data_IF_622419785323
#
_entry.id   IF_622419785323
#
_cell.length_a   1.000
_cell.length_b   1.000
_cell.length_c   1.000
_cell.angle_alpha   90.00
_cell.angle_beta   90.00
_cell.angle_gamma   90.00
#
_symmetry.space_group_name_H-M   'P 1'
#
loop_
_entity.id
_entity.type
_entity.pdbx_description
1 polymer ?
#
# COMPACT_ATOMS: atom_id res chain seq x y z
N UNK A 1 -41.47 30.11 -12.08
CA UNK A 1 -39.88 29.89 -11.64
C UNK A 1 -39.41 28.87 -11.25
N UNK A 2 -38.56 28.15 -11.95
CA UNK A 2 -37.97 27.00 -12.34
C UNK A 2 -36.59 27.68 -11.70
N UNK A 3 -35.90 27.22 -10.78
CA UNK A 3 -34.28 27.32 -10.21
C UNK A 3 -33.26 25.51 -10.58
N UNK A 4 -32.61 25.94 -11.52
CA UNK A 4 -31.52 24.48 -11.79
C UNK A 4 -31.40 24.45 -10.55
N UNK A 5 -31.17 22.51 -10.42
CA UNK A 5 -30.92 21.91 -9.27
C UNK A 5 -28.66 22.71 -8.89
N UNK A 6 -27.61 23.07 -8.27
CA UNK A 6 -26.77 22.88 -8.80
C UNK A 6 -25.73 21.80 -8.90
N UNK A 7 -25.21 21.67 -10.08
CA UNK A 7 -24.31 20.64 -10.42
C UNK A 7 -22.47 20.54 -9.19
N UNK A 8 -22.93 19.52 -8.66
CA UNK A 8 -21.82 19.13 -7.83
C UNK A 8 -20.68 18.45 -8.25
N UNK A 9 -19.63 19.86 -8.88
CA UNK A 9 -18.56 18.82 -9.26
C UNK A 9 -17.68 18.03 -8.19
N UNK A 10 -17.91 16.57 -8.49
CA UNK A 10 -17.04 16.02 -7.64
C UNK A 10 -15.59 16.10 -8.51
N UNK A 11 -14.93 16.81 -7.67
CA UNK A 11 -13.06 16.89 -7.72
C UNK A 11 -12.76 15.29 -7.37
N UNK A 12 -12.33 14.85 -8.16
CA UNK A 12 -11.55 13.55 -8.25
C UNK A 12 -10.50 13.86 -7.76
N UNK A 13 -9.91 13.97 -5.81
CA UNK A 13 -8.67 13.99 -5.80
C UNK A 13 -7.69 12.57 -6.38
N UNK A 14 -6.73 12.98 -6.30
CA UNK A 14 -5.74 12.40 -7.16
C UNK A 14 -5.26 11.15 -6.12
N UNK A 15 -5.99 10.21 -5.12
CA UNK A 15 -5.35 9.28 -4.22
C UNK A 15 -3.46 8.22 -5.14
N UNK A 16 -2.85 8.83 -4.05
CA UNK A 16 -1.14 8.72 -4.95
C UNK A 16 -1.66 6.80 -4.91
N UNK A 17 -1.16 6.59 -6.03
CA UNK A 17 -1.34 5.01 -6.76
C UNK A 17 0.05 4.43 -5.75
N UNK A 18 -0.31 3.46 -4.17
CA UNK A 18 0.81 2.91 -4.09
C UNK A 18 1.48 1.63 -4.20
N UNK A 19 1.52 1.53 -5.56
CA UNK A 19 2.12 0.32 -6.34
C UNK A 19 4.13 0.94 -6.63
N UNK A 20 4.20 1.85 -6.40
CA UNK A 20 5.55 2.08 -6.60
C UNK A 20 6.64 1.84 -5.85
N UNK A 21 6.51 0.39 -6.30
CA UNK A 21 7.32 -0.69 -5.33
C UNK A 21 8.80 -0.79 -6.53
N UNK A 22 9.30 0.63 -6.00
CA UNK A 22 11.30 0.10 -6.95
C UNK A 22 12.26 0.65 -5.93
N UNK A 23 12.20 -0.17 -4.49
CA UNK A 23 13.02 0.53 -3.08
C UNK A 23 13.03 -0.66 -2.51
N UNK A 24 13.20 -1.77 -2.94
CA UNK A 24 13.73 -3.23 -1.99
C UNK A 24 15.11 -2.58 -1.13
N UNK A 25 15.47 -2.05 -0.03
CA UNK A 25 16.23 -1.70 0.87
C UNK A 25 16.96 -3.21 0.57
N UNK A 26 18.28 -3.31 0.40
CA UNK A 26 19.17 -4.47 0.34
C UNK A 26 20.11 -4.24 1.49
N UNK A 27 20.32 -5.46 2.21
CA UNK A 27 20.92 -5.81 3.69
C UNK A 27 22.10 -4.79 4.08
N UNK A 28 22.29 -3.64 4.37
CA UNK A 28 23.16 -2.78 4.40
C UNK A 28 24.05 -3.06 6.37
N UNK A 29 25.36 -3.58 6.11
CA UNK A 29 26.18 -3.52 6.97
C UNK A 29 26.44 -2.42 7.88
N UNK A 30 26.38 -2.97 9.70
CA UNK A 30 26.52 -2.37 10.22
C UNK A 30 27.87 -0.94 10.40
N UNK A 31 28.05 0.02 10.87
CA UNK A 31 29.05 0.23 11.76
C UNK A 31 28.97 0.77 12.74
N UNK A 32 30.27 0.61 13.25
CA UNK A 32 30.88 0.34 15.16
C UNK A 32 30.09 1.83 15.70
N UNK A 33 30.14 1.42 16.95
CA UNK A 33 30.51 2.61 18.21
C UNK A 33 31.19 4.06 17.96
N UNK A 34 30.90 4.91 18.54
CA UNK A 34 31.43 5.97 19.20
C UNK A 34 30.62 6.80 20.24
N UNK A 35 31.04 6.71 20.94
CA UNK A 35 30.33 7.90 22.04
C UNK A 35 31.14 9.48 21.87
N UNK A 36 30.10 10.33 22.50
CA UNK A 36 30.94 11.30 22.89
C UNK A 36 29.69 12.19 23.39
N UNK A 37 29.42 12.44 25.19
CA UNK A 37 28.46 13.39 25.87
C UNK A 37 28.84 14.65 25.37
N UNK A 38 28.21 15.17 25.80
CA UNK A 38 27.77 16.71 26.18
C UNK A 38 26.70 17.04 27.08
N UNK A 39 27.34 17.44 28.14
CA UNK A 39 26.59 18.49 29.12
C UNK A 39 25.99 19.28 28.55
N UNK A 40 24.56 20.38 29.14
CA UNK A 40 24.71 21.57 29.50
C UNK A 40 23.69 21.90 30.60
N UNK A 41 22.92 21.91 31.17
CA UNK A 41 22.50 22.90 32.22
C UNK A 41 21.82 24.17 31.40
N UNK A 42 20.64 24.05 31.41
CA UNK A 42 20.04 25.92 31.81
C UNK A 42 18.61 25.85 32.36
N UNK A 43 18.91 26.50 33.31
CA UNK A 43 17.65 26.84 34.60
C UNK A 43 16.58 27.64 33.53
N UNK A 44 15.01 27.33 33.66
CA UNK A 44 14.22 28.24 33.68
C UNK A 44 12.71 28.24 34.19
N UNK A 45 12.45 28.36 35.20
CA UNK A 45 11.82 28.21 36.61
C UNK A 45 10.25 28.81 35.29
N UNK A 46 9.66 27.60 35.11
CA UNK A 46 7.86 28.68 35.27
C UNK A 46 6.80 28.15 35.79
N UNK A 47 6.17 28.24 36.79
CA UNK A 47 5.00 28.63 37.44
C UNK A 47 4.18 27.31 37.99
N UNK A 48 4.09 27.42 39.19
CA UNK A 48 2.86 26.09 39.94
C UNK A 48 1.70 26.74 38.88
N UNK A 49 1.17 25.72 38.78
CA UNK A 49 -0.24 25.33 38.52
C UNK A 49 -1.15 24.44 39.40
N UNK A 50 -1.49 24.10 40.66
CA UNK A 50 -1.90 23.43 41.13
C UNK A 50 -3.37 23.15 40.66
N UNK A 51 -3.00 21.91 39.95
CA UNK A 51 -4.56 21.70 39.32
C UNK A 51 -4.73 19.62 39.29
N UNK A 52 -5.20 19.89 40.53
CA UNK A 52 -5.96 18.24 40.61
C UNK A 52 -6.00 17.44 39.87
N UNK A 53 -6.14 17.16 38.48
CA UNK A 53 -6.13 15.87 37.84
C UNK A 53 -5.98 14.81 38.75
N UNK A 54 -6.64 13.77 38.60
CA UNK A 54 -6.64 12.22 38.63
C UNK A 54 -6.35 11.60 37.78
N UNK A 55 -4.88 11.40 36.98
CA UNK A 55 -4.29 10.85 36.18
C UNK A 55 -4.29 9.01 36.82
N UNK A 56 -5.69 8.85 36.35
CA UNK A 56 -5.52 7.20 36.29
C UNK A 56 -4.20 6.94 35.43
N UNK A 57 -3.59 6.53 35.53
CA UNK A 57 -2.30 5.49 35.17
C UNK A 57 -2.78 4.37 34.30
N UNK A 58 -3.12 4.73 33.07
CA UNK A 58 -3.50 3.46 32.11
C UNK A 58 -2.37 3.39 31.32
N UNK A 59 -1.64 2.38 32.55
CA UNK A 59 -0.85 1.36 32.05
C UNK A 59 -0.83 1.32 30.10
N UNK A 60 0.28 1.70 29.17
CA UNK A 60 -0.18 1.75 28.11
C UNK A 60 0.20 0.10 27.73
N UNK A 61 -1.31 -0.53 27.70
CA UNK A 61 -0.84 -1.58 27.18
C UNK A 61 -1.20 -1.82 26.09
N UNK A 62 0.03 -1.92 24.71
CA UNK A 62 0.26 -1.86 23.30
C UNK A 62 -0.86 -3.07 23.19
N UNK A 63 -1.69 -2.70 22.31
CA UNK A 63 -2.81 -4.02 21.90
C UNK A 63 -1.95 -4.90 21.42
N UNK A 64 -2.46 -6.03 21.84
CA UNK A 64 -1.63 -7.31 21.91
C UNK A 64 -1.45 -7.87 20.00
N UNK A 65 -1.75 -6.81 18.83
CA UNK A 65 -1.34 -6.64 17.63
C UNK A 65 -0.25 -6.54 17.30
N UNK A 66 0.57 -4.90 18.72
CA UNK A 66 1.26 -4.32 18.22
C UNK A 66 2.52 -4.86 18.14
N UNK A 67 3.08 -5.91 19.23
CA UNK A 67 4.05 -6.56 19.58
C UNK A 67 4.72 -7.30 18.11
N UNK A 68 3.54 -7.81 17.48
CA UNK A 68 3.65 -9.02 16.31
C UNK A 68 4.33 -8.24 15.25
N UNK A 69 3.72 -6.91 15.03
CA UNK A 69 4.44 -5.55 14.43
C UNK A 69 5.31 -4.68 14.40
N UNK A 70 5.95 -4.64 15.11
CA UNK A 70 6.63 -3.51 15.67
C UNK A 70 7.86 -3.39 15.11
N UNK A 71 8.66 -4.18 15.30
CA UNK A 71 9.85 -4.17 14.39
C UNK A 71 9.60 -4.05 12.76
N UNK A 72 8.59 -5.08 12.35
CA UNK A 72 8.37 -4.16 11.00
C UNK A 72 7.65 -2.98 10.56
N UNK A 73 6.83 -1.85 11.69
CA UNK A 73 7.02 -0.96 12.19
C UNK A 73 8.79 -0.20 11.72
N UNK A 74 9.45 -0.28 12.63
CA UNK A 74 10.69 -0.16 12.40
C UNK A 74 11.86 0.21 11.52
N UNK A 75 11.23 -0.77 10.54
CA UNK A 75 12.24 -0.64 8.82
C UNK A 75 11.40 0.43 8.28
N UNK A 76 10.42 0.87 8.83
CA UNK A 76 9.50 1.91 8.10
C UNK A 76 9.71 3.59 8.67
N UNK A 77 10.36 3.37 9.60
CA UNK A 77 10.89 5.00 9.65
C UNK A 77 11.70 5.66 9.15
N UNK A 78 10.95 6.90 8.00
CA UNK A 78 11.67 7.59 7.37
C UNK A 78 12.97 8.04 7.50
N UNK A 79 14.01 8.01 6.49
CA UNK A 79 14.76 8.71 6.96
C UNK A 79 15.50 10.31 5.97
N UNK A 80 14.41 10.44 5.28
CA UNK A 80 14.45 11.82 4.60
C UNK A 80 12.63 12.14 3.89
N UNK A 81 12.62 13.45 4.41
CA UNK A 81 11.16 13.92 3.64
C UNK A 81 10.46 13.21 2.30
N UNK A 82 9.46 13.58 2.14
CA UNK A 82 8.67 12.94 0.57
C UNK A 82 8.44 11.82 0.52
N UNK A 83 8.63 10.49 1.61
CA UNK A 83 8.70 9.67 1.27
C UNK A 83 7.62 8.73 2.37
N UNK A 84 7.06 9.39 3.54
CA UNK A 84 5.84 8.98 4.31
C UNK A 84 4.90 8.50 3.62
N UNK A 85 4.44 8.77 2.80
CA UNK A 85 3.31 8.13 2.14
C UNK A 85 3.53 6.81 1.74
N UNK A 86 4.64 6.56 0.94
CA UNK A 86 5.08 5.21 0.77
C UNK A 86 5.41 4.26 2.36
N UNK A 87 5.74 4.96 3.23
CA UNK A 87 6.09 4.03 4.33
C UNK A 87 5.14 3.71 5.17
N UNK A 88 3.90 4.82 5.60
CA UNK A 88 2.42 4.68 6.05
C UNK A 88 1.79 3.44 5.06
N UNK A 89 1.74 3.46 3.72
CA UNK A 89 1.34 2.37 3.01
C UNK A 89 1.99 0.82 3.62
N UNK A 90 2.85 1.10 3.35
CA UNK A 90 3.82 -0.29 4.08
C UNK A 90 3.75 -0.62 5.55
N UNK A 91 3.13 -0.08 6.26
CA UNK A 91 2.66 -0.15 7.86
C UNK A 91 1.05 -0.54 7.91
N UNK A 92 0.06 0.20 6.35
CA UNK A 92 -0.88 -0.41 6.71
C UNK A 92 -0.74 -1.35 6.28
N UNK A 93 0.23 -1.90 5.49
CA UNK A 93 0.14 -3.45 5.03
C UNK A 93 0.25 -4.51 6.36
N UNK A 94 1.01 -3.89 7.16
CA UNK A 94 1.70 -4.73 8.17
C UNK A 94 0.47 -4.89 9.00
N UNK A 95 -0.69 -3.89 9.09
CA UNK A 95 -1.98 -3.97 9.48
C UNK A 95 -2.61 -4.79 9.23
N UNK A 96 -2.95 -5.00 8.03
CA UNK A 96 -3.48 -5.73 7.54
C UNK A 96 -3.09 -6.98 7.57
N UNK A 97 -1.86 -7.66 7.61
CA UNK A 97 -1.18 -8.46 8.03
C UNK A 97 -1.92 -9.52 9.51
N UNK A 98 -1.73 -7.98 10.48
CA UNK A 98 -2.42 -8.32 12.04
C UNK A 98 -3.61 -8.56 11.93
N UNK A 99 -4.32 -7.79 11.52
CA UNK A 99 -5.77 -7.82 10.95
C UNK A 99 -6.21 -9.75 10.75
N UNK A 100 -5.89 -9.72 9.42
CA UNK A 100 -5.83 -11.27 8.65
C UNK A 100 -5.24 -12.53 10.11
N UNK A 101 -4.02 -12.04 11.20
CA UNK A 101 -3.03 -13.36 11.95
C UNK A 101 -4.52 -13.06 13.32
N UNK A 102 -5.14 -12.17 13.57
CA UNK A 102 -6.36 -12.02 14.99
C UNK A 102 -7.20 -12.93 14.49
N UNK A 103 -7.85 -12.66 13.41
CA UNK A 103 -9.00 -12.87 12.48
C UNK A 103 -10.08 -11.81 12.64
N UNK A 104 -9.55 -10.58 12.75
CA UNK A 104 -10.53 -9.27 13.08
C UNK A 104 -10.23 -8.52 12.80
N UNK A 105 -11.33 -7.18 12.11
CA UNK A 105 -10.62 -6.11 12.07
C UNK A 105 -10.03 -5.21 12.98
N UNK A 106 -9.17 -4.45 13.07
CA UNK A 106 -8.38 -3.23 13.95
C UNK A 106 -9.69 -2.15 14.14
N UNK A 107 -9.75 -1.84 15.36
CA UNK A 107 -10.54 -0.55 15.77
C UNK A 107 -9.62 0.62 15.63
N UNK A 108 -10.53 1.62 15.38
CA UNK A 108 -9.89 2.84 15.29
C UNK A 108 -9.05 3.37 16.14
N UNK A 109 -8.79 2.92 17.43
CA UNK A 109 -8.12 3.19 18.59
C UNK A 109 -6.70 2.33 18.51
N UNK A 110 -6.66 1.68 17.82
CA UNK A 110 -5.54 0.59 17.71
C UNK A 110 -4.39 0.88 16.61
N UNK A 111 -5.47 1.27 15.57
CA UNK A 111 -4.89 2.17 14.35
C UNK A 111 -3.97 3.60 14.89
N UNK A 112 -5.02 3.97 15.77
CA UNK A 112 -4.13 5.41 15.88
C UNK A 112 -3.09 5.20 16.89
N UNK A 113 -2.98 4.34 18.06
CA UNK A 113 -1.63 3.71 18.53
C UNK A 113 -0.84 3.36 17.64
N UNK A 114 -0.82 2.66 17.15
CA UNK A 114 0.51 2.24 16.03
C UNK A 114 0.90 3.75 14.98
N UNK A 115 -0.23 4.06 14.41
CA UNK A 115 0.13 5.82 13.96
C UNK A 115 1.07 6.45 15.46
N UNK A 116 0.86 6.87 16.10
CA UNK A 116 1.55 7.90 17.23
C UNK A 116 2.69 7.09 17.33
N UNK A 117 3.05 5.94 17.44
CA UNK A 117 4.10 5.35 17.57
C UNK A 117 5.02 5.79 16.02
N UNK A 118 4.56 5.32 15.06
CA UNK A 118 5.28 5.72 14.39
C UNK A 118 5.68 7.29 14.01
N UNK A 119 4.89 7.96 14.52
CA UNK A 119 4.53 9.69 14.17
C UNK A 119 5.70 10.15 14.97
N UNK A 120 5.77 9.34 15.99
CA UNK A 120 6.41 10.25 17.10
C UNK A 120 8.31 9.95 16.52
N UNK A 121 8.37 9.03 16.03
CA UNK A 121 9.94 8.53 15.17
C UNK A 121 9.92 9.09 13.80
N UNK A 122 8.25 9.76 13.41
CA UNK A 122 8.70 9.92 11.89
C UNK A 122 8.58 11.56 11.94
N UNK A 123 8.21 12.08 12.93
CA UNK A 123 8.12 13.47 13.35
C UNK A 123 8.95 15.01 12.33
N UNK A 124 10.44 14.20 12.63
CA UNK A 124 11.29 15.33 11.90
C UNK A 124 11.25 14.73 10.60
N UNK A 125 10.34 14.19 10.13
CA UNK A 125 10.56 14.27 8.09
C UNK A 125 9.07 14.69 7.90
N UNK A 126 8.36 14.92 9.02
CA UNK A 126 6.60 15.35 8.32
C UNK A 126 7.13 17.12 7.58
N UNK A 127 6.14 17.58 6.60
CA UNK A 127 5.96 18.98 6.14
C UNK A 127 5.63 19.81 7.81
N UNK A 128 6.41 21.21 7.11
CA UNK A 128 6.07 22.01 8.35
C UNK A 128 4.47 22.58 8.41
N UNK A 129 3.66 22.80 7.62
CA UNK A 129 2.32 22.97 7.01
C UNK A 129 1.50 22.15 7.06
N UNK A 130 1.91 20.61 7.57
CA UNK A 130 0.95 20.02 8.36
C UNK A 130 1.10 19.42 9.48
N UNK A 131 -0.36 19.04 9.88
CA UNK A 131 -0.32 18.60 11.56
C UNK A 131 -0.16 17.12 11.73
N UNK A 132 -0.06 16.89 13.06
CA UNK A 132 -0.30 15.30 13.00
C UNK A 132 -1.58 14.68 12.67
N UNK A 133 -2.73 15.69 13.00
CA UNK A 133 -3.95 15.10 12.91
C UNK A 133 -4.32 14.84 11.27
N UNK A 134 -4.05 16.00 10.33
CA UNK A 134 -3.64 15.40 8.72
C UNK A 134 -3.23 14.38 8.56
N UNK A 135 -1.89 14.10 9.12
CA UNK A 135 -0.96 12.72 8.90
C UNK A 135 -2.08 11.41 9.23
N UNK A 136 -2.42 11.77 10.21
CA UNK A 136 -3.33 10.66 10.85
C UNK A 136 -4.73 10.20 9.91
N UNK A 137 -5.21 11.46 9.38
CA UNK A 137 -6.00 11.57 8.51
C UNK A 137 -6.36 10.72 7.11
N UNK A 138 -4.72 10.92 6.64
CA UNK A 138 -4.48 10.31 5.24
C UNK A 138 -3.75 9.14 5.93
N UNK A 139 -3.19 8.67 6.77
CA UNK A 139 -3.11 7.29 7.48
C UNK A 139 -3.91 6.01 7.33
N UNK A 140 -5.63 6.79 8.15
CA UNK A 140 -6.69 6.07 7.70
C UNK A 140 -6.97 6.11 6.50
N UNK A 141 -7.38 6.79 5.80
CA UNK A 141 -7.52 6.66 4.03
C UNK A 141 -6.76 5.70 3.40
N UNK A 142 -5.27 5.63 3.81
CA UNK A 142 -4.37 4.59 3.00
C UNK A 142 -4.61 3.39 3.97
N UNK A 143 -5.38 2.93 5.11
CA UNK A 143 -5.20 2.01 5.28
C UNK A 143 -6.40 1.14 5.00
N UNK A 144 -8.08 2.15 5.23
CA UNK A 144 -8.60 1.61 4.53
C UNK A 144 -8.78 1.17 3.19
N UNK A 145 -7.84 1.80 2.02
CA UNK A 145 -7.79 1.83 0.88
C UNK A 145 -6.82 0.69 0.35
N UNK A 146 -5.63 0.17 1.80
CA UNK A 146 -4.92 -1.08 1.86
C UNK A 146 -6.29 -2.70 1.31
N UNK A 147 -5.86 -3.27 1.01
CA UNK A 147 -6.79 -4.88 0.36
C UNK A 147 -5.37 -5.76 0.80
N UNK A 148 -4.35 -5.68 0.90
CA UNK A 148 -3.36 -6.79 0.94
C UNK A 148 -2.36 -6.69 2.44
N UNK A 149 -2.24 -7.45 2.36
CA UNK A 149 -1.41 -8.07 3.83
C UNK A 149 0.22 -7.37 3.16
N UNK A 150 1.33 -7.39 4.21
CA UNK A 150 2.87 -7.16 3.68
C UNK A 150 3.23 -7.86 2.93
N UNK A 151 3.05 -9.24 3.15
CA UNK A 151 3.40 -10.89 2.81
C UNK A 151 2.38 -11.38 1.49
N UNK A 152 1.15 -10.65 1.08
CA UNK A 152 0.67 -10.88 0.05
C UNK A 152 0.82 -9.81 -1.14
N UNK A 153 1.05 -10.58 -2.12
CA UNK A 153 1.12 -9.77 -3.26
C UNK A 153 -0.25 -10.07 -4.68
N UNK A 154 -1.56 -9.26 -4.91
CA UNK A 154 -2.15 -9.02 -6.01
C UNK A 154 -2.22 -9.82 -7.07
N UNK A 155 -0.78 -9.91 -7.02
CA UNK A 155 -0.60 -10.88 -8.71
C UNK A 155 -0.59 -12.51 -8.67
N UNK A 156 -0.14 -12.86 -6.84
CA UNK A 156 0.27 -13.97 -6.69
C UNK A 156 -1.06 -14.13 -6.33
N UNK A 157 -1.89 -14.21 -5.86
CA UNK A 157 -3.30 -13.62 -4.94
C UNK A 157 -3.98 -14.64 -6.42
N UNK A 158 -4.37 -13.34 -7.72
CA UNK A 158 -4.82 -13.69 -9.29
C UNK A 158 -4.34 -14.79 -9.51
N UNK A 159 -3.04 -15.14 -9.87
CA UNK A 159 -2.17 -16.52 -10.20
C UNK A 159 -2.67 -17.44 -9.40
N UNK A 160 -2.95 -17.60 -8.05
CA UNK A 160 -3.29 -18.66 -7.19
C UNK A 160 -5.06 -19.09 -8.39
N UNK A 161 -5.84 -18.17 -7.61
CA UNK A 161 -6.96 -18.28 -7.95
C UNK A 161 -7.32 -18.60 -9.95
N UNK A 162 -6.73 -17.95 -10.78
CA UNK A 162 -6.29 -18.32 -12.06
C UNK A 162 -6.18 -19.68 -12.09
N UNK A 163 -5.49 -20.51 -11.31
CA UNK A 163 -5.27 -21.76 -11.85
C UNK A 163 -6.27 -22.57 -10.88
N UNK A 164 -6.93 -22.33 -10.13
CA UNK A 164 -8.31 -23.12 -9.40
C UNK A 164 -9.12 -22.57 -10.04
N UNK A 165 -9.43 -21.59 -11.00
CA UNK A 165 -10.74 -21.01 -11.29
C UNK A 165 -10.99 -21.66 -12.91
N UNK A 166 -11.98 -21.90 -13.19
CA UNK A 166 -12.31 -21.78 -15.02
C UNK A 166 -11.49 -21.15 -15.73
N UNK A 167 -11.50 -21.38 -16.45
CA UNK A 167 -11.06 -19.99 -17.95
C UNK A 167 -11.57 -19.01 -17.60
N UNK A 168 -10.94 -17.66 -18.02
CA UNK A 168 -11.51 -16.86 -18.22
C UNK A 168 -12.72 -16.53 -19.55
N UNK A 169 -13.51 -15.65 -19.31
CA UNK A 169 -14.32 -15.00 -20.65
C UNK A 169 -13.15 -14.97 -21.69
N UNK A 170 -13.98 -15.21 -23.22
CA UNK A 170 -12.83 -15.45 -24.09
C UNK A 170 -11.79 -15.63 -24.54
N UNK A 171 -11.16 -17.23 -23.24
CA UNK A 171 -10.15 -17.94 -23.78
C UNK A 171 -10.29 -18.67 -25.00
N UNK A 172 -11.32 -18.93 -25.23
CA UNK A 172 -11.56 -19.84 -26.58
C UNK A 172 -10.49 -19.00 -28.07
N UNK A 173 -10.30 -17.84 -28.02
CA UNK A 173 -9.29 -17.14 -28.63
C UNK A 173 -8.11 -17.61 -28.17
N UNK A 174 -7.29 -18.38 -27.57
CA UNK A 174 -6.30 -18.60 -26.84
C UNK A 174 -5.52 -19.96 -27.14
N UNK A 175 -4.36 -20.07 -28.20
CA UNK A 175 -4.11 -21.80 -28.33
C UNK A 175 -3.67 -21.96 -27.14
N UNK A 176 -3.00 -21.60 -26.47
CA UNK A 176 -2.58 -22.16 -25.13
C UNK A 176 -2.45 -21.56 -23.82
N UNK A 177 -2.28 -23.07 -23.20
CA UNK A 177 -2.69 -22.93 -21.87
C UNK A 177 -1.91 -21.68 -21.04
N UNK A 178 -0.92 -21.76 -21.68
CA UNK A 178 0.35 -20.27 -20.73
C UNK A 178 0.01 -19.14 -21.02
N UNK A 179 -1.22 -18.95 -22.34
CA UNK A 179 -1.89 -17.55 -22.51
C UNK A 179 -3.33 -17.83 -22.31
N UNK A 180 -3.79 -18.51 -22.06
CA UNK A 180 -5.10 -18.75 -21.00
C UNK A 180 -5.10 -18.66 -19.36
N UNK A 181 -3.85 -19.33 -19.27
CA UNK A 181 -3.40 -18.44 -17.71
C UNK A 181 -2.70 -17.22 -17.91
N UNK A 182 -2.31 -16.69 -18.73
CA UNK A 182 -2.10 -15.03 -17.69
C UNK A 182 -3.12 -14.26 -18.44
N UNK A 183 -4.50 -14.55 -19.29
CA UNK A 183 -5.40 -14.54 -19.24
C UNK A 183 -6.24 -14.54 -17.79
N UNK A 184 -6.34 -15.34 -17.32
CA UNK A 184 -6.96 -15.97 -16.48
C UNK A 184 -6.19 -15.25 -14.93
N UNK A 185 -4.69 -15.05 -14.94
CA UNK A 185 -4.75 -13.75 -13.97
C UNK A 185 -5.23 -12.21 -13.70
N UNK A 186 -5.04 -11.77 -15.35
CA UNK A 186 -5.71 -10.54 -15.97
C UNK A 186 -6.81 -10.30 -15.17
N UNK A 187 -7.87 -11.58 -15.58
CA UNK A 187 -9.08 -11.15 -15.34
C UNK A 187 -9.34 -11.37 -13.58
N UNK A 188 -8.61 -12.11 -13.36
CA UNK A 188 -8.79 -12.09 -11.70
C UNK A 188 -8.55 -10.84 -10.63
N UNK A 189 -7.66 -10.14 -11.08
CA UNK A 189 -6.50 -9.08 -11.24
C UNK A 189 -8.04 -8.03 -11.00
N UNK A 190 -8.26 -7.92 -12.54
CA UNK A 190 -9.88 -7.15 -12.68
C UNK A 190 -11.11 -7.07 -11.68
N UNK A 191 -11.12 -8.61 -11.31
CA UNK A 191 -12.16 -9.20 -10.24
C UNK A 191 -11.80 -8.36 -8.85
N UNK A 192 -10.77 -8.31 -8.33
CA UNK A 192 -10.47 -8.43 -7.15
C UNK A 192 -9.83 -6.71 -7.44
N UNK A 193 -9.76 -6.74 -8.00
CA UNK A 193 -9.71 -5.00 -8.03
C UNK A 193 -10.78 -3.91 -8.20
N UNK A 194 -12.00 -4.81 -8.75
CA UNK A 194 -13.47 -3.87 -9.28
C UNK A 194 -13.22 -3.26 -10.19
N UNK A 195 -12.38 -3.75 -11.05
CA UNK A 195 -12.33 -2.61 -12.33
C UNK A 195 -10.97 -2.97 -12.88
N UNK A 196 -10.26 -1.84 -13.74
CA UNK A 196 -8.75 -1.29 -13.91
C UNK A 196 -8.05 -2.12 -12.57
N UNK A 197 -6.89 -2.79 -13.43
CA UNK A 197 -5.83 -3.09 -12.52
C UNK A 197 -4.41 -2.74 -12.97
N UNK A 198 -3.34 -2.43 -12.09
CA UNK A 198 -2.00 -2.52 -12.34
C UNK A 198 -1.36 -3.98 -12.64
N UNK A 199 -0.71 -3.88 -13.69
CA UNK A 199 0.02 -5.37 -13.89
C UNK A 199 1.68 -4.45 -14.91
N UNK A 200 2.69 -5.16 -13.67
CA UNK A 200 3.67 -4.98 -14.12
C UNK A 200 4.34 -6.22 -15.02
N UNK A 201 5.44 -6.26 -16.39
CA UNK A 201 5.46 -7.52 -16.88
C UNK A 201 6.90 -7.77 -16.03
N UNK A 202 7.69 -7.58 -15.15
CA UNK A 202 8.17 -8.23 -14.13
C UNK A 202 7.26 -9.22 -13.03
N UNK A 203 6.42 -8.05 -12.58
CA UNK A 203 5.53 -8.77 -11.39
C UNK A 203 4.71 -10.19 -12.09
N UNK A 204 4.47 -10.42 -13.20
CA UNK A 204 3.93 -11.39 -13.84
C UNK A 204 5.00 -12.19 -14.16
N UNK A 205 5.79 -12.13 -14.45
CA UNK A 205 7.21 -12.88 -14.74
C UNK A 205 7.35 -13.49 -13.50
N UNK A 206 7.64 -12.76 -12.92
CA UNK A 206 7.68 -13.36 -10.96
C UNK A 206 6.86 -14.88 -10.73
N UNK A 207 5.56 -14.57 -11.39
CA UNK A 207 4.64 -15.86 -11.17
C UNK A 207 4.42 -16.41 -12.16
N UNK A 208 4.74 -16.15 -13.29
CA UNK A 208 4.19 -16.89 -14.95
C UNK A 208 5.55 -17.82 -14.68
N UNK A 209 6.13 -18.26 -14.06
CA UNK A 209 7.69 -18.52 -13.95
C UNK A 209 8.15 -20.23 -15.15
N UNK A 210 9.33 -19.21 -15.44
CA UNK A 210 9.85 -20.01 -16.84
C UNK A 210 9.43 -18.68 -17.83
N UNK A 211 8.93 -17.75 -18.04
CA UNK A 211 8.38 -16.83 -18.73
C UNK A 211 9.47 -15.22 -19.01
N UNK A 212 10.26 -15.14 -19.56
CA UNK A 212 11.35 -13.97 -18.96
C UNK A 212 10.13 -12.69 -19.40
N UNK A 213 10.06 -11.58 -18.47
CA UNK A 213 9.26 -10.37 -18.70
C UNK A 213 9.24 -10.02 -20.16
N UNK A 214 10.02 -9.88 -21.08
CA UNK A 214 10.18 -9.21 -22.61
C UNK A 214 8.72 -9.96 -23.15
N UNK A 215 8.52 -11.32 -22.73
CA UNK A 215 7.70 -12.39 -23.38
C UNK A 215 6.77 -11.97 -22.52
N UNK A 216 6.43 -11.77 -21.41
CA UNK A 216 4.82 -11.07 -20.92
C UNK A 216 4.83 -10.00 -21.45
N UNK A 217 5.42 -8.88 -21.77
CA UNK A 217 5.11 -8.06 -22.76
C UNK A 217 4.59 -7.89 -23.89
N UNK A 218 5.31 -9.08 -24.62
CA UNK A 218 4.54 -9.33 -25.94
C UNK A 218 3.55 -10.23 -25.55
N UNK A 219 3.21 -10.88 -24.91
CA UNK A 219 1.96 -11.76 -24.73
C UNK A 219 0.63 -10.74 -23.84
N UNK A 220 1.34 -9.98 -22.80
CA UNK A 220 0.00 -8.89 -22.80
C UNK A 220 -0.60 -7.88 -23.83
N UNK A 221 0.42 -7.57 -24.99
CA UNK A 221 -0.15 -6.92 -26.13
C UNK A 221 -1.18 -7.74 -27.41
N UNK A 222 -0.54 -8.75 -27.48
CA UNK A 222 -1.31 -10.12 -28.15
C UNK A 222 -2.36 -10.03 -27.34
N UNK A 223 -3.10 -10.21 -25.86
CA UNK A 223 -4.30 -9.83 -25.27
C UNK A 223 -4.72 -9.04 -25.65
N UNK A 224 -4.33 -7.71 -25.57
CA UNK A 224 -4.93 -6.52 -26.06
C UNK A 224 -5.50 -6.46 -27.46
N UNK A 225 -4.50 -6.69 -28.42
CA UNK A 225 -4.90 -7.15 -29.99
C UNK A 225 -6.43 -7.85 -30.28
N UNK A 226 -6.28 -8.73 -29.25
CA UNK A 226 -7.39 -10.10 -29.34
C UNK A 226 -8.49 -9.27 -28.81
N UNK A 227 -8.34 -8.24 -28.59
CA UNK A 227 -10.01 -7.79 -27.54
C UNK A 227 -10.15 -8.40 -26.48
N UNK A 228 -9.40 -9.09 -25.47
CA UNK A 228 -9.55 -9.68 -24.11
C UNK A 228 -9.44 -7.87 -22.66
N UNK A 229 -7.99 -7.42 -23.56
CA UNK A 229 -7.50 -6.14 -22.71
C UNK A 229 -8.02 -5.00 -23.01
N UNK A 230 -7.80 -4.04 -22.49
CA UNK A 230 -7.94 -2.40 -22.69
C UNK A 230 -6.74 -2.29 -22.07
N UNK A 231 -5.65 -1.09 -22.73
CA UNK A 231 -4.80 -0.76 -21.98
C UNK A 231 -5.61 0.67 -21.63
N UNK A 232 -5.95 0.83 -20.32
CA UNK A 232 -6.54 2.06 -19.69
C UNK A 232 -5.58 3.45 -19.47
N UNK A 233 -4.55 3.07 -18.96
CA UNK A 233 -3.55 4.10 -18.65
C UNK A 233 -1.67 3.22 -18.84
N UNK A 234 -1.10 3.83 -19.90
CA UNK A 234 0.01 3.17 -20.69
C UNK A 234 1.28 3.65 -19.37
N UNK A 235 1.96 2.74 -19.10
CA UNK A 235 2.63 2.99 -17.87
C UNK A 235 4.09 2.88 -18.53
N UNK A 236 5.25 3.47 -18.12
CA UNK A 236 6.60 3.54 -18.94
C UNK A 236 7.85 4.07 -17.75
N UNK A 237 9.17 3.90 -18.78
CA UNK A 237 10.26 4.60 -18.31
C UNK A 237 10.25 6.11 -17.55
N UNK A 238 9.55 6.74 -17.78
CA UNK A 238 9.50 8.09 -17.42
C UNK A 238 8.21 8.41 -16.35
N UNK A 239 7.42 7.58 -16.77
CA UNK A 239 6.29 7.81 -15.38
C UNK A 239 6.71 6.71 -13.65
N UNK A 240 7.77 5.58 -14.09
CA UNK A 240 8.06 5.06 -13.26
C UNK A 240 6.82 3.57 -12.96
N UNK A 241 5.98 4.04 -13.54
CA UNK A 241 4.79 2.88 -13.58
C UNK A 241 4.23 2.40 -14.14
N UNK A 242 3.38 0.62 -13.43
CA UNK A 242 2.77 0.17 -14.53
C UNK A 242 1.88 0.45 -15.20
N UNK A 243 1.71 -0.31 -16.41
CA UNK A 243 0.57 -0.21 -17.38
C UNK A 243 -1.09 -0.71 -16.54
N UNK A 244 -1.87 0.13 -16.73
CA UNK A 244 -3.35 0.05 -16.42
C UNK A 244 -3.88 -1.07 -17.46
N UNK A 245 -4.07 -1.80 -17.19
CA UNK A 245 -5.45 -2.58 -17.86
C UNK A 245 -6.64 -2.98 -17.42
N UNK A 246 -7.61 -3.09 -18.37
CA UNK A 246 -9.12 -3.74 -17.61
C UNK A 246 -9.55 -4.89 -18.48
N UNK A 247 -9.93 -5.82 -18.18
CA UNK A 247 -10.47 -6.91 -18.69
C UNK A 247 -11.68 -6.79 -19.22
N UNK A 248 -11.68 -7.14 -20.63
CA UNK A 248 -13.01 -6.55 -21.32
C UNK A 248 -13.97 -8.14 -21.02
N UNK A 249 -15.23 -7.89 -20.71
CA UNK A 249 -16.42 -8.38 -20.24
C UNK A 249 -16.87 -8.65 -21.64
N UNK A 250 -17.25 -9.80 -21.90
CA UNK A 250 -18.58 -10.24 -22.96
C UNK A 250 -19.94 -9.13 -22.18
N UNK A 251 -20.35 -8.85 -23.26
CA UNK A 251 -21.65 -8.12 -23.11
C UNK A 251 -22.79 -8.85 -23.19
#
# INVERSE_FOLDING_TARGET
>A
MNYPAPQIEVVANDIPNPFDENNECGPSQAPKSSCKSFNNSDDTQIHRYTGNADTKDTQDVLPVCFSSIKDGIDCWIPEKGGVNNQHMFNICRLLKTAERENSRSLELSEIRQVFNYWADKAKRFFKENKTNEDYFAEFVTIFDATKFAHDESPVTVAYKLARESPPPPGYEKLETDDFVLLAGVCYQLHLISGGPFYLSCRKAAEVLKGVGFNRISVRLRYLVRLGLLRIVEKGGPKSYKASTYEYILPQ
#
